data_IF_061310975071
#
_entry.id   IF_061310975071
#
_cell.length_a   1.000
_cell.length_b   1.000
_cell.length_c   1.000
_cell.angle_alpha   90.00
_cell.angle_beta   90.00
_cell.angle_gamma   90.00
#
_symmetry.space_group_name_H-M   'P 1'
#
loop_
_entity.id
_entity.type
_entity.pdbx_description
1 polymer ?
#
# COMPACT_ATOMS: atom_id res chain seq x y z
N UNK A 1 -12.71 -18.75 63.88
CA UNK A 1 -13.09 -19.59 63.34
C UNK A 1 -13.62 -18.81 61.88
N UNK A 2 -12.59 -18.70 61.19
CA UNK A 2 -12.64 -17.50 59.97
C UNK A 2 -12.39 -18.58 58.87
N UNK A 3 -13.43 -18.09 57.90
CA UNK A 3 -13.71 -18.75 56.85
C UNK A 3 -13.00 -18.28 55.37
N UNK A 4 -12.72 -19.65 55.05
CA UNK A 4 -11.92 -19.74 54.10
C UNK A 4 -12.69 -19.52 52.60
N UNK A 5 -12.66 -18.49 51.38
CA UNK A 5 -13.15 -18.33 50.66
C UNK A 5 -12.33 -17.85 49.31
N UNK A 6 -12.64 -19.25 48.70
CA UNK A 6 -11.71 -19.60 47.32
C UNK A 6 -12.17 -18.40 46.11
N UNK A 7 -11.68 -18.07 45.60
CA UNK A 7 -11.64 -17.20 44.21
C UNK A 7 -11.91 -18.13 43.04
N UNK A 8 -12.86 -18.29 42.26
CA UNK A 8 -13.20 -18.87 41.20
C UNK A 8 -12.51 -18.46 39.97
N UNK A 9 -11.18 -18.26 39.73
CA UNK A 9 -10.69 -17.75 38.51
C UNK A 9 -11.13 -18.37 36.38
N UNK A 10 -12.65 -17.90 36.33
CA UNK A 10 -13.51 -17.66 35.32
C UNK A 10 -12.61 -17.06 33.94
N UNK A 11 -11.68 -18.24 33.05
CA UNK A 11 -11.17 -17.73 32.24
C UNK A 11 -11.38 -17.84 30.76
N UNK A 12 -12.42 -16.57 30.54
CA UNK A 12 -13.31 -16.24 29.26
C UNK A 12 -12.13 -16.77 27.93
N UNK A 13 -12.95 -17.51 26.83
CA UNK A 13 -11.90 -16.87 25.65
C UNK A 13 -12.47 -16.16 24.42
N UNK A 14 -11.94 -15.04 24.43
CA UNK A 14 -12.06 -14.01 23.73
C UNK A 14 -11.83 -14.63 22.14
N UNK A 15 -13.25 -15.23 21.45
CA UNK A 15 -13.48 -15.56 20.26
C UNK A 15 -14.34 -14.81 19.51
N UNK A 16 -14.12 -13.10 19.93
CA UNK A 16 -14.24 -12.22 18.57
C UNK A 16 -14.03 -11.41 17.43
N UNK A 17 -12.57 -12.04 17.89
CA UNK A 17 -11.54 -11.05 16.50
C UNK A 17 -11.88 -11.81 15.21
N UNK A 18 -12.78 -13.06 15.53
CA UNK A 18 -12.46 -14.05 13.81
C UNK A 18 -13.64 -13.78 12.42
N UNK A 19 -14.78 -13.70 13.52
CA UNK A 19 -16.01 -13.16 12.80
C UNK A 19 -16.43 -12.06 12.27
N UNK A 20 -15.66 -11.04 12.54
CA UNK A 20 -15.23 -9.56 11.55
C UNK A 20 -15.01 -10.01 10.06
N UNK A 21 -13.78 -10.60 10.30
CA UNK A 21 -13.01 -11.00 9.02
C UNK A 21 -14.00 -11.77 8.14
N UNK A 22 -14.24 -13.17 8.70
CA UNK A 22 -15.42 -13.75 8.05
C UNK A 22 -16.54 -12.93 7.44
N UNK A 23 -16.81 -11.89 8.55
CA UNK A 23 -18.41 -11.29 7.74
C UNK A 23 -18.13 -10.19 6.86
N UNK A 24 -16.76 -9.69 6.40
CA UNK A 24 -16.23 -8.80 5.38
C UNK A 24 -15.84 -9.31 4.40
N UNK A 25 -15.21 -10.44 4.97
CA UNK A 25 -14.46 -11.84 3.09
C UNK A 25 -16.00 -12.36 2.66
N UNK A 26 -17.08 -12.41 3.47
CA UNK A 26 -18.05 -13.23 2.96
C UNK A 26 -19.08 -11.75 1.87
N UNK A 27 -19.11 -10.69 2.87
CA UNK A 27 -19.35 -10.07 1.82
C UNK A 27 -18.80 -9.88 0.37
N UNK A 28 -17.66 -9.37 1.07
CA UNK A 28 -17.22 -8.77 -0.70
C UNK A 28 -17.29 -10.26 -1.66
N UNK A 29 -16.98 -11.44 -0.80
CA UNK A 29 -17.24 -12.82 -1.66
C UNK A 29 -18.54 -12.39 -2.73
N UNK A 30 -19.72 -12.31 -1.29
CA UNK A 30 -21.34 -12.45 -1.71
C UNK A 30 -21.69 -10.95 -2.52
N UNK A 31 -20.57 -10.17 -2.65
CA UNK A 31 -20.72 -8.96 -3.99
C UNK A 31 -19.78 -9.66 -5.39
N UNK A 32 -18.78 -10.02 -5.35
CA UNK A 32 -18.54 -10.80 -6.38
C UNK A 32 -18.81 -11.53 -6.97
N UNK A 33 -20.15 -12.31 -6.08
CA UNK A 33 -20.59 -13.21 -6.06
C UNK A 33 -22.17 -12.59 -7.40
N UNK A 34 -22.30 -11.64 -6.49
CA UNK A 34 -23.62 -10.72 -7.24
C UNK A 34 -22.84 -9.62 -8.48
N UNK A 35 -22.03 -9.11 -8.65
CA UNK A 35 -21.02 -8.78 -9.99
C UNK A 35 -21.17 -9.93 -11.14
N UNK A 36 -20.81 -11.24 -10.85
CA UNK A 36 -20.81 -12.65 -11.47
C UNK A 36 -21.89 -13.17 -12.18
N UNK A 37 -23.45 -13.18 -11.06
CA UNK A 37 -24.58 -13.53 -11.35
C UNK A 37 -24.79 -12.01 -12.45
N UNK A 38 -24.60 -10.86 -12.38
CA UNK A 38 -24.87 -10.21 -13.18
C UNK A 38 -24.56 -9.71 -14.61
N UNK A 39 -23.37 -10.49 -14.64
CA UNK A 39 -22.55 -10.08 -16.00
C UNK A 39 -22.89 -11.82 -16.46
N UNK A 40 -23.20 -12.88 -16.06
CA UNK A 40 -24.24 -14.18 -16.72
C UNK A 40 -25.46 -13.98 -16.52
N UNK A 41 -25.89 -13.11 -16.11
CA UNK A 41 -27.59 -12.88 -16.26
C UNK A 41 -27.61 -12.09 -17.64
N UNK A 42 -26.19 -11.49 -18.25
CA UNK A 42 -25.99 -10.11 -19.31
C UNK A 42 -25.83 -11.04 -20.32
N UNK A 43 -25.16 -11.99 -20.64
CA UNK A 43 -25.16 -12.87 -21.55
C UNK A 43 -25.47 -14.16 -21.22
N UNK A 44 -26.55 -14.85 -22.15
CA UNK A 44 -27.47 -16.02 -21.85
C UNK A 44 -26.99 -17.21 -21.72
N UNK A 45 -27.35 -18.16 -21.76
CA UNK A 45 -27.18 -20.11 -21.13
C UNK A 45 -25.97 -20.24 -21.52
N UNK A 46 -25.40 -19.83 -22.73
CA UNK A 46 -24.04 -20.15 -23.34
C UNK A 46 -23.02 -20.04 -21.61
N UNK A 47 -22.54 -19.41 -20.84
CA UNK A 47 -22.31 -19.43 -20.18
C UNK A 47 -22.36 -19.79 -19.07
N UNK A 48 -23.75 -20.09 -18.47
CA UNK A 48 -24.12 -20.60 -17.93
C UNK A 48 -23.92 -22.18 -17.62
N UNK A 49 -23.73 -22.80 -18.72
CA UNK A 49 -22.74 -23.69 -19.23
C UNK A 49 -21.28 -24.17 -19.12
N UNK A 50 -20.74 -22.88 -19.21
CA UNK A 50 -19.19 -23.14 -18.76
C UNK A 50 -19.08 -22.86 -17.07
N UNK A 51 -19.52 -22.26 -16.37
CA UNK A 51 -20.15 -22.21 -14.66
C UNK A 51 -19.62 -23.66 -14.42
N UNK A 52 -20.77 -24.48 -14.75
CA UNK A 52 -20.95 -25.78 -14.55
C UNK A 52 -20.25 -27.12 -15.04
N UNK A 53 -19.26 -26.14 -16.35
CA UNK A 53 -18.91 -27.30 -17.40
C UNK A 53 -16.94 -26.80 -17.22
N UNK A 54 -16.41 -26.30 -16.16
CA UNK A 54 -14.94 -25.73 -16.28
C UNK A 54 -14.33 -27.21 -15.19
N UNK A 55 -15.34 -27.83 -14.59
CA UNK A 55 -14.25 -29.06 -14.09
C UNK A 55 -14.23 -30.04 -14.92
N UNK A 56 -15.17 -30.20 -16.25
CA UNK A 56 -15.39 -31.61 -16.98
C UNK A 56 -14.85 -30.83 -18.51
N UNK A 57 -14.86 -29.62 -18.86
CA UNK A 57 -14.73 -28.93 -20.35
C UNK A 57 -13.68 -28.54 -20.30
N UNK A 58 -12.47 -28.16 -18.82
CA UNK A 58 -11.44 -27.54 -18.73
C UNK A 58 -9.93 -28.40 -19.58
N UNK A 59 -10.59 -30.00 -19.02
CA UNK A 59 -9.74 -31.37 -19.47
C UNK A 59 -9.84 -31.17 -21.06
N UNK A 60 -10.73 -30.71 -21.76
CA UNK A 60 -11.45 -30.83 -22.93
C UNK A 60 -10.68 -29.45 -23.87
N UNK A 61 -10.29 -28.69 -23.38
CA UNK A 61 -9.76 -27.68 -24.30
C UNK A 61 -7.91 -27.80 -24.05
N UNK A 62 -7.39 -28.51 -24.70
CA UNK A 62 -6.39 -29.34 -24.81
C UNK A 62 -5.31 -28.28 -25.99
N UNK A 63 -4.33 -27.47 -25.44
CA UNK A 63 -3.42 -26.80 -26.01
C UNK A 63 -2.60 -26.22 -25.54
N UNK A 64 -2.34 -24.89 -25.83
CA UNK A 64 -1.51 -23.86 -25.16
C UNK A 64 -1.87 -22.81 -24.67
N UNK A 65 -3.64 -22.48 -24.72
CA UNK A 65 -4.49 -21.85 -24.16
C UNK A 65 -5.07 -22.73 -22.90
N UNK A 66 -4.95 -24.19 -23.06
CA UNK A 66 -5.24 -24.62 -21.66
C UNK A 66 -4.15 -24.95 -20.57
N UNK A 67 -2.95 -24.47 -20.52
CA UNK A 67 -1.87 -24.67 -19.80
C UNK A 67 -1.95 -23.09 -19.29
N UNK A 68 -1.92 -22.26 -19.88
CA UNK A 68 -2.12 -21.01 -19.23
C UNK A 68 -3.42 -21.03 -18.79
N UNK A 69 -4.16 -20.95 -18.68
CA UNK A 69 -5.62 -21.03 -17.86
C UNK A 69 -5.17 -21.94 -16.44
N UNK A 70 -5.04 -23.50 -17.08
CA UNK A 70 -4.50 -24.20 -15.88
C UNK A 70 -3.39 -23.58 -14.72
N UNK A 71 -2.43 -22.84 -15.35
CA UNK A 71 -1.49 -21.73 -14.63
C UNK A 71 -1.74 -20.70 -13.70
N UNK A 72 -2.83 -20.30 -14.40
CA UNK A 72 -3.44 -19.01 -13.75
C UNK A 72 -4.04 -19.26 -13.03
N UNK A 73 -5.33 -20.45 -13.18
CA UNK A 73 -5.79 -21.18 -12.17
C UNK A 73 -5.54 -21.25 -10.68
N UNK A 74 -4.17 -22.17 -11.08
CA UNK A 74 -2.96 -22.67 -9.98
C UNK A 74 -2.05 -21.40 -9.10
N UNK A 75 -2.03 -20.35 -9.71
CA UNK A 75 -1.51 -19.13 -9.36
C UNK A 75 -2.21 -18.23 -8.23
N UNK A 76 -3.59 -18.55 -9.08
CA UNK A 76 -4.40 -17.26 -7.93
C UNK A 76 -4.67 -17.65 -6.78
N UNK A 77 -4.79 -18.45 -5.80
CA UNK A 77 -4.89 -18.87 -4.43
C UNK A 77 -3.90 -18.30 -3.92
N UNK A 78 -2.53 -18.63 -4.77
CA UNK A 78 -1.21 -18.09 -3.94
C UNK A 78 -1.23 -16.47 -4.01
N UNK A 79 -1.44 -16.10 -4.83
CA UNK A 79 -0.95 -14.17 -5.45
C UNK A 79 -1.93 -13.65 -4.26
N UNK A 80 -3.17 -14.21 -4.38
CA UNK A 80 -4.62 -13.91 -3.39
C UNK A 80 -3.94 -14.03 -2.17
N UNK A 81 -3.16 -14.82 -1.29
CA UNK A 81 -2.99 -15.17 0.10
C UNK A 81 -1.88 -14.59 0.38
N UNK A 82 -0.83 -14.13 -0.62
CA UNK A 82 0.46 -13.34 -0.24
C UNK A 82 0.18 -12.20 -0.52
N UNK A 83 -0.32 -11.47 -1.51
CA UNK A 83 -0.82 -10.20 -2.02
C UNK A 83 -1.79 -9.49 -0.48
N UNK A 84 -2.59 -10.31 0.30
CA UNK A 84 -2.98 -9.63 1.02
C UNK A 84 -2.49 -9.39 2.32
N UNK A 85 -1.21 -10.67 2.89
CA UNK A 85 -0.13 -10.50 3.61
C UNK A 85 0.69 -9.40 3.37
N UNK A 86 1.19 -9.04 2.00
CA UNK A 86 2.00 -8.46 1.69
C UNK A 86 1.27 -6.74 1.85
N UNK A 87 -0.10 -6.67 1.94
CA UNK A 87 -0.68 -5.31 2.22
C UNK A 87 -1.10 -4.73 3.39
N UNK A 88 -1.31 -5.73 4.62
CA UNK A 88 -1.26 -6.12 6.06
C UNK A 88 -0.13 -5.30 6.08
N UNK A 89 0.81 -5.73 5.79
CA UNK A 89 2.25 -6.01 6.18
C UNK A 89 2.65 -4.14 6.08
N UNK A 90 2.33 -3.94 4.56
CA UNK A 90 2.61 -3.08 3.68
C UNK A 90 1.94 -1.68 4.51
N UNK A 91 0.76 -1.93 5.50
CA UNK A 91 -0.21 -0.91 6.18
C UNK A 91 0.79 -0.69 7.44
N UNK A 92 1.28 -1.70 8.19
CA UNK A 92 2.06 -1.45 9.38
C UNK A 92 3.06 -0.77 9.01
N UNK A 93 3.74 -1.18 7.92
CA UNK A 93 5.43 -0.28 7.85
C UNK A 93 4.85 0.90 7.66
N UNK A 94 3.46 1.29 6.84
CA UNK A 94 3.36 2.68 6.60
C UNK A 94 2.97 3.34 8.03
N UNK A 95 2.11 3.22 9.06
CA UNK A 95 1.80 3.48 10.03
C UNK A 95 3.30 3.65 11.15
N UNK A 96 4.26 2.71 10.89
CA UNK A 96 5.28 2.77 11.49
C UNK A 96 6.13 3.25 11.49
N UNK A 97 6.34 3.98 10.34
CA UNK A 97 7.25 5.18 9.65
C UNK A 97 6.39 6.23 9.14
N UNK A 98 5.28 6.17 10.05
CA UNK A 98 4.72 7.97 9.67
C UNK A 98 4.72 8.61 8.64
N UNK A 99 4.24 7.56 7.55
CA UNK A 99 4.06 8.16 6.31
C UNK A 99 2.66 8.73 6.19
N UNK A 100 1.88 8.97 6.89
CA UNK A 100 0.89 9.76 6.40
C UNK A 100 1.41 11.27 7.10
N UNK A 101 0.47 12.16 5.77
CA UNK A 101 0.69 13.23 5.93
C UNK A 101 0.69 14.34 7.26
N UNK A 102 1.39 14.84 7.70
CA UNK A 102 1.40 15.57 8.83
C UNK A 102 0.17 16.52 9.19
N UNK A 103 -0.11 16.95 10.46
CA UNK A 103 -1.62 17.82 10.72
C UNK A 103 -1.26 18.73 10.41
N UNK A 104 -2.15 20.00 9.41
CA UNK A 104 -2.09 21.15 9.98
C UNK A 104 -1.47 22.23 10.68
N UNK A 105 -1.50 21.71 11.74
CA UNK A 105 -1.14 22.37 13.35
C UNK A 105 0.10 22.34 12.74
N UNK A 106 1.09 21.12 12.32
CA UNK A 106 2.68 20.50 12.45
C UNK A 106 2.83 21.48 11.28
N UNK A 107 2.47 21.70 10.06
CA UNK A 107 2.54 22.42 9.04
C UNK A 107 3.20 23.58 9.22
N UNK A 108 2.05 24.15 9.85
CA UNK A 108 1.63 25.96 10.70
C UNK A 108 3.40 26.21 11.53
N UNK A 109 3.33 25.54 12.21
CA UNK A 109 4.48 25.63 13.54
C UNK A 109 6.00 25.23 12.86
N UNK A 110 5.72 24.23 11.70
CA UNK A 110 7.04 24.28 11.26
C UNK A 110 7.59 25.38 10.08
N UNK A 111 6.29 25.33 9.10
CA UNK A 111 6.53 27.06 8.56
C UNK A 111 7.14 28.27 9.15
N UNK A 112 6.16 28.86 10.37
CA UNK A 112 6.45 29.28 11.45
C UNK A 112 7.95 29.79 11.89
N UNK A 113 8.32 28.27 12.21
CA UNK A 113 10.04 28.22 12.91
C UNK A 113 10.97 27.83 11.80
N UNK A 114 10.64 27.92 10.39
CA UNK A 114 11.45 27.87 9.21
C UNK A 114 11.57 29.52 8.97
N UNK A 115 10.41 30.16 8.98
CA UNK A 115 10.52 32.05 8.38
C UNK A 115 10.81 32.97 9.65
N UNK A 116 11.09 31.86 10.71
CA UNK A 116 11.53 33.01 11.85
C UNK A 116 13.08 32.73 12.23
N UNK A 117 13.41 31.31 11.92
CA UNK A 117 14.94 31.29 11.54
C UNK A 117 15.31 31.88 10.10
N UNK A 118 14.96 32.27 9.18
CA UNK A 118 15.13 33.11 8.07
C UNK A 118 15.20 33.92 8.30
N UNK A 119 13.93 34.86 9.04
CA UNK A 119 14.38 36.33 9.24
C UNK A 119 15.45 36.60 10.42
N UNK A 120 15.59 35.82 11.11
CA UNK A 120 16.81 36.20 12.39
C UNK A 120 18.10 35.87 11.92
N UNK A 121 18.23 34.81 10.48
CA UNK A 121 19.21 34.97 9.87
C UNK A 121 20.30 36.14 9.33
N UNK A 122 21.29 36.40 10.63
CA UNK A 122 22.42 37.41 9.82
C UNK A 122 23.04 36.89 9.17
N UNK A 123 22.75 37.33 7.92
CA UNK A 123 23.60 36.69 6.46
C UNK A 123 25.17 38.05 6.63
N UNK A 124 25.73 37.48 7.63
CA UNK A 124 27.07 38.14 7.14
C UNK A 124 27.94 36.77 6.63
N UNK A 125 29.06 37.44 5.54
CA UNK A 125 29.86 36.40 5.20
C UNK A 125 30.68 35.51 5.61
N UNK A 126 30.96 36.42 6.86
CA UNK A 126 32.02 35.52 8.20
C UNK A 126 31.32 34.52 8.97
N UNK A 127 29.88 35.01 9.27
CA UNK A 127 29.20 33.74 10.05
C UNK A 127 28.74 32.25 9.50
N UNK A 128 28.80 32.77 7.94
CA UNK A 128 28.96 31.53 6.63
C UNK A 128 29.77 30.48 6.45
N UNK A 129 30.88 31.47 6.72
CA UNK A 129 32.01 30.39 6.28
C UNK A 129 32.69 29.35 7.66
N UNK A 130 32.75 30.32 8.97
CA UNK A 130 32.63 29.39 10.27
C UNK A 130 31.95 28.26 10.40
N UNK A 131 30.21 28.89 9.99
CA UNK A 131 29.37 27.82 9.61
C UNK A 131 29.40 26.30 9.07
N UNK A 132 30.31 26.97 7.67
CA UNK A 132 30.35 25.66 6.65
C UNK A 132 31.81 24.84 7.05
N UNK A 133 32.79 25.66 7.89
CA UNK A 133 34.12 24.76 8.51
C UNK A 133 33.60 24.43 9.46
N UNK A 134 32.56 24.85 10.71
CA UNK A 134 32.03 23.77 11.14
C UNK A 134 31.21 22.95 11.37
N UNK A 135 30.75 22.14 10.31
CA UNK A 135 29.82 21.12 9.64
C UNK A 135 30.75 20.16 9.94
N UNK A 136 30.66 19.39 10.23
CA UNK A 136 31.30 17.94 10.71
C UNK A 136 30.65 17.08 9.05
N UNK A 137 31.61 16.39 8.78
CA UNK A 137 31.02 14.77 7.64
C UNK A 137 29.58 14.11 8.58
N UNK A 138 29.27 13.87 9.19
CA UNK A 138 28.09 13.33 9.34
C UNK A 138 26.51 14.05 9.22
N UNK A 139 26.36 15.37 9.28
CA UNK A 139 26.20 16.77 9.38
C UNK A 139 25.92 16.55 7.52
N UNK A 140 27.10 16.47 6.97
CA UNK A 140 27.04 16.66 5.70
C UNK A 140 26.24 15.33 4.76
N UNK A 141 26.62 14.22 5.50
CA UNK A 141 25.91 12.89 4.62
C UNK A 141 24.60 12.95 4.79
N UNK A 142 23.89 13.40 6.66
CA UNK A 142 22.65 13.20 6.66
C UNK A 142 21.87 14.70 5.63
N UNK A 143 22.70 15.61 5.64
CA UNK A 143 21.82 16.65 4.58
C UNK A 143 21.70 16.30 3.11
N UNK A 144 22.56 15.35 2.58
CA UNK A 144 22.96 14.62 0.99
C UNK A 144 21.81 13.70 0.85
N UNK A 145 21.76 12.54 2.59
CA UNK A 145 20.63 11.51 2.10
C UNK A 145 19.14 12.34 2.16
N UNK A 146 18.90 13.52 3.18
CA UNK A 146 17.40 13.90 3.17
C UNK A 146 17.40 14.93 1.27
N UNK A 147 18.55 15.26 1.21
CA UNK A 147 18.37 16.04 -0.01
C UNK A 147 17.89 15.30 -1.48
N UNK A 148 18.28 13.95 -1.27
CA UNK A 148 18.38 12.32 -2.16
C UNK A 148 16.96 12.34 -2.26
N UNK A 149 16.25 12.43 -0.78
CA UNK A 149 15.45 11.89 -0.43
C UNK A 149 14.01 12.75 -0.74
N UNK A 150 14.17 13.79 -0.57
CA UNK A 150 13.42 14.69 -1.47
C UNK A 150 13.00 14.86 -2.43
N UNK A 151 14.42 14.80 -3.34
CA UNK A 151 14.23 15.00 -4.93
C UNK A 151 13.87 13.18 -5.21
N UNK A 152 13.78 12.53 -4.71
CA UNK A 152 13.07 11.10 -4.72
C UNK A 152 11.73 11.60 -4.65
N UNK A 153 11.16 11.97 -3.77
CA UNK A 153 9.77 12.04 -3.51
C UNK A 153 9.14 12.99 -4.36
N UNK A 154 9.85 14.09 -5.06
CA UNK A 154 9.43 15.11 -6.36
C UNK A 154 9.43 14.17 -7.64
N UNK A 155 10.53 13.45 -7.99
CA UNK A 155 10.12 12.68 -8.82
C UNK A 155 8.98 11.50 -8.81
N UNK A 156 8.90 11.13 -7.83
CA UNK A 156 7.64 9.60 -7.56
C UNK A 156 6.22 11.07 -7.84
N UNK A 157 6.44 12.14 -7.53
CA UNK A 157 5.31 13.15 -7.32
C UNK A 157 5.02 13.52 -8.51
N UNK A 158 6.17 13.85 -9.78
CA UNK A 158 6.10 14.25 -11.10
C UNK A 158 5.34 12.44 -11.92
N UNK A 159 5.95 11.52 -11.66
CA UNK A 159 5.15 10.09 -12.26
C UNK A 159 3.78 10.15 -11.76
N UNK A 160 3.18 10.61 -10.50
CA UNK A 160 2.07 10.73 -10.29
C UNK A 160 0.88 11.85 -11.02
N UNK A 161 1.52 13.01 -11.37
CA UNK A 161 1.19 13.65 -11.76
C UNK A 161 0.93 14.20 -13.36
N UNK A 162 2.01 13.24 -13.68
CA UNK A 162 2.08 12.89 -14.74
C UNK A 162 1.10 11.87 -15.79
N UNK A 163 0.94 10.61 -14.49
CA UNK A 163 0.50 9.36 -15.02
C UNK A 163 1.39 8.62 -15.71
N UNK A 164 2.86 8.85 -16.14
CA UNK A 164 3.52 7.85 -16.65
C UNK A 164 4.88 7.44 -16.00
N UNK A 165 5.40 6.30 -16.12
CA UNK A 165 6.23 5.59 -15.60
C UNK A 165 7.82 6.10 -16.31
N UNK A 166 7.89 6.01 -17.42
CA UNK A 166 8.76 6.15 -18.97
C UNK A 166 7.94 7.89 -19.26
N UNK A 167 9.24 8.10 -19.83
CA UNK A 167 8.63 9.49 -20.52
C UNK A 167 7.95 9.42 -21.52
N UNK A 168 7.37 10.67 -21.78
CA UNK A 168 6.58 10.67 -22.99
C UNK A 168 6.60 10.22 -24.49
N UNK A 169 6.56 9.60 -25.02
CA UNK A 169 6.66 8.71 -26.33
C UNK A 169 6.92 9.83 -27.27
N UNK A 170 8.35 10.28 -27.87
CA UNK A 170 8.52 11.57 -28.73
C UNK A 170 7.53 10.78 -29.87
N UNK A 171 6.68 12.29 -30.09
CA UNK A 171 6.71 12.19 -31.89
C UNK A 171 7.69 11.92 -32.48
N UNK A 172 7.12 11.04 -33.77
CA UNK A 172 8.45 10.52 -35.04
C UNK A 172 8.78 11.76 -35.43
N UNK A 173 9.96 12.56 -35.29
CA UNK A 173 10.27 13.80 -35.88
C UNK A 173 10.20 13.19 -37.92
N UNK A 174 9.15 13.42 -38.52
CA UNK A 174 9.42 13.34 -39.28
C UNK A 174 10.51 13.56 -40.06
N UNK A 175 11.93 13.63 -40.56
CA UNK A 175 12.60 14.40 -41.16
C UNK A 175 12.62 13.94 -42.51
#
# INVERSE_FOLDING_TARGET
MSSSLARPMLRAPMRVAGRRYESTASSAASKAQQGLSKVTSAAGPAIAGAARGVGNALGKIGGRTGRLINFVQAQTPFVTYYGKVGLELSKLVFHGQKMSPPSLATFQTTYQNLWTRLQNRSISPQTIIQQVRSLGTPQLVAGGVVLAECLGFFTVGEIIGRFKLVGYHGEVAHH
#
